data_IF_437974412293
#
_entry.id   IF_437974412293
#
_cell.length_a   1.000
_cell.length_b   1.000
_cell.length_c   1.000
_cell.angle_alpha   90.00
_cell.angle_beta   90.00
_cell.angle_gamma   90.00
#
_symmetry.space_group_name_H-M   'P 1'
#
loop_
_entity.id
_entity.type
_entity.pdbx_description
1 polymer ?
#
# COMPACT_ATOMS: atom_id res chain seq x y z
N UNK A 1 -21.21 11.05 -18.94
CA UNK A 1 -20.17 10.38 -18.35
C UNK A 1 -20.76 8.64 -18.32
N UNK A 2 -21.68 8.11 -17.78
CA UNK A 2 -21.83 6.83 -18.13
C UNK A 2 -21.50 5.81 -19.04
N UNK A 3 -21.87 6.09 -20.21
CA UNK A 3 -21.31 5.98 -21.73
C UNK A 3 -19.52 5.82 -21.58
N UNK A 4 -18.91 6.57 -20.98
CA UNK A 4 -17.76 7.14 -21.13
C UNK A 4 -17.37 6.20 -20.50
N UNK A 5 -17.83 5.31 -19.61
CA UNK A 5 -16.94 3.86 -18.82
C UNK A 5 -16.89 2.67 -19.68
N UNK A 6 -17.61 2.28 -20.91
CA UNK A 6 -17.54 1.54 -22.10
C UNK A 6 -16.83 2.02 -22.68
N UNK A 7 -15.46 2.93 -22.67
CA UNK A 7 -14.83 3.50 -24.03
C UNK A 7 -14.03 2.33 -23.78
N UNK A 8 -12.86 2.14 -24.51
CA UNK A 8 -11.57 1.17 -24.96
C UNK A 8 -10.25 1.65 -24.53
N UNK A 9 -10.39 3.00 -24.53
CA UNK A 9 -9.21 4.17 -24.07
C UNK A 9 -9.36 3.75 -22.59
N UNK A 10 -8.51 3.17 -21.66
CA UNK A 10 -7.97 3.16 -20.52
C UNK A 10 -8.08 4.76 -19.85
N UNK A 11 -7.14 5.89 -20.70
CA UNK A 11 -7.63 7.29 -20.29
C UNK A 11 -8.68 8.02 -20.00
N UNK A 12 -9.48 7.74 -21.26
CA UNK A 12 -10.95 8.12 -20.76
C UNK A 12 -11.86 7.68 -19.82
N UNK A 13 -12.14 6.73 -19.36
CA UNK A 13 -12.24 5.68 -18.44
C UNK A 13 -11.29 6.26 -17.10
N UNK A 14 -9.95 6.47 -16.63
CA UNK A 14 -9.52 7.05 -15.42
C UNK A 14 -9.79 8.63 -15.25
N UNK A 15 -10.34 9.36 -16.32
CA UNK A 15 -10.66 10.54 -16.56
C UNK A 15 -11.92 11.16 -16.08
N UNK A 16 -12.59 9.59 -16.61
CA UNK A 16 -14.10 9.81 -15.58
C UNK A 16 -13.63 9.34 -14.13
N UNK A 17 -13.25 8.47 -13.79
CA UNK A 17 -12.97 8.29 -12.13
C UNK A 17 -12.60 9.35 -11.39
N UNK A 18 -11.53 10.53 -12.10
CA UNK A 18 -10.88 11.07 -10.98
C UNK A 18 -12.12 12.49 -11.38
N UNK A 19 -12.93 12.74 -12.11
CA UNK A 19 -13.41 13.76 -12.25
C UNK A 19 -14.55 14.00 -10.77
N UNK A 20 -14.30 15.29 -10.33
CA UNK A 20 -15.07 15.39 -9.03
C UNK A 20 -17.05 15.46 -9.38
N UNK A 21 -17.17 15.64 -10.49
CA UNK A 21 -18.35 15.43 -10.35
C UNK A 21 -18.86 14.09 -10.97
N UNK A 22 -18.35 13.05 -10.28
CA UNK A 22 -18.47 11.58 -10.48
C UNK A 22 -19.59 11.21 -9.29
N UNK A 23 -20.79 10.81 -9.98
CA UNK A 23 -21.97 10.45 -8.79
C UNK A 23 -21.74 9.16 -8.23
N UNK A 24 -22.57 8.78 -7.25
CA UNK A 24 -22.79 7.47 -6.86
C UNK A 24 -23.04 6.60 -7.60
N UNK A 25 -23.95 6.98 -8.78
CA UNK A 25 -24.19 6.17 -9.92
C UNK A 25 -22.96 5.58 -10.56
N UNK A 26 -22.22 6.34 -10.83
CA UNK A 26 -20.97 6.00 -11.73
C UNK A 26 -20.29 5.50 -11.00
N UNK A 27 -19.55 5.96 -9.87
CA UNK A 27 -19.16 4.88 -8.64
C UNK A 27 -19.90 3.22 -8.29
N UNK A 28 -20.92 3.16 -8.54
CA UNK A 28 -21.67 2.02 -8.43
C UNK A 28 -21.39 1.17 -9.46
N UNK A 29 -21.69 1.93 -10.72
CA UNK A 29 -21.38 1.39 -12.14
C UNK A 29 -20.03 0.67 -11.71
N UNK A 30 -19.12 1.22 -11.48
CA UNK A 30 -17.71 1.05 -11.84
C UNK A 30 -17.05 -0.51 -11.28
N UNK A 31 -17.91 -0.24 -9.67
CA UNK A 31 -17.62 -1.24 -8.67
C UNK A 31 -18.12 -2.43 -8.80
N UNK A 32 -18.94 -2.58 -9.36
CA UNK A 32 -20.08 -3.60 -9.87
C UNK A 32 -20.09 -3.96 -11.68
N UNK A 33 -18.76 -3.60 -11.88
CA UNK A 33 -19.02 -3.50 -13.42
C UNK A 33 -17.74 -5.23 -13.18
N UNK A 34 -17.91 -5.57 -14.67
CA UNK A 34 -17.27 -7.22 -14.88
C UNK A 34 -15.59 -6.69 -15.20
N UNK A 35 -15.53 -5.90 -15.84
CA UNK A 35 -14.64 -5.53 -16.10
C UNK A 35 -13.40 -5.06 -14.84
N UNK A 36 -12.23 -5.82 -14.49
CA UNK A 36 -11.29 -5.66 -13.42
C UNK A 36 -10.39 -4.16 -13.54
N UNK A 37 -10.65 -3.74 -14.86
CA UNK A 37 -9.82 -2.09 -14.75
C UNK A 37 -10.68 -1.33 -14.12
N UNK A 38 -12.46 -1.10 -14.30
CA UNK A 38 -13.76 -0.15 -13.60
C UNK A 38 -13.25 -0.36 -12.12
N UNK A 39 -12.83 -1.62 -11.89
CA UNK A 39 -13.46 -1.84 -10.48
C UNK A 39 -11.90 -1.46 -9.27
N UNK A 40 -11.32 -1.90 -10.23
CA UNK A 40 -9.88 -0.97 -9.97
C UNK A 40 -9.64 0.16 -9.77
N UNK A 41 -10.27 1.31 -10.70
CA UNK A 41 -10.61 2.42 -10.79
C UNK A 41 -11.61 2.99 -10.11
N UNK A 42 -12.00 2.42 -9.48
CA UNK A 42 -13.31 2.47 -8.33
C UNK A 42 -12.91 2.60 -7.01
N UNK A 43 -11.59 1.40 -6.91
CA UNK A 43 -11.15 1.41 -5.63
C UNK A 43 -9.88 2.20 -5.17
N UNK A 44 -9.78 3.30 -6.49
CA UNK A 44 -8.57 4.38 -6.32
C UNK A 44 -9.39 5.19 -6.15
N UNK A 45 -10.88 5.53 -6.18
CA UNK A 45 -11.50 6.81 -5.40
C UNK A 45 -11.80 6.85 -4.08
N UNK A 46 -11.32 8.25 -3.70
CA UNK A 46 -11.64 8.90 -2.39
C UNK A 46 -12.50 9.32 -2.66
N UNK A 47 -13.22 8.66 -1.43
CA UNK A 47 -14.47 8.90 -0.65
C UNK A 47 -15.56 7.69 -1.27
N UNK A 48 -15.11 6.36 -1.54
CA UNK A 48 -16.27 5.43 -1.97
C UNK A 48 -17.39 5.41 -0.90
N UNK A 49 -18.52 4.64 -1.06
CA UNK A 49 -19.12 4.39 -0.30
C UNK A 49 -19.18 3.16 0.66
N UNK A 50 -19.44 2.50 1.89
CA UNK A 50 -18.35 1.83 2.01
C UNK A 50 -19.09 0.26 2.16
N UNK A 51 -20.63 0.10 1.46
CA UNK A 51 -20.92 -0.66 0.90
C UNK A 51 -20.45 -1.26 -0.09
N UNK A 52 -19.72 0.17 -1.42
CA UNK A 52 -18.85 -0.53 -1.94
C UNK A 52 -17.54 -0.75 -1.83
N UNK A 53 -16.93 -0.22 -0.74
CA UNK A 53 -15.63 0.01 -0.41
C UNK A 53 -15.82 -1.79 0.31
N UNK A 54 -16.48 -2.22 1.16
CA UNK A 54 -16.86 -4.12 1.07
C UNK A 54 -17.14 -4.62 0.28
N UNK A 55 -17.61 -3.76 -0.58
CA UNK A 55 -17.55 -5.50 -2.36
C UNK A 55 -16.41 -5.59 -2.99
N UNK A 56 -15.76 -4.15 -3.00
CA UNK A 56 -13.99 -4.17 -3.25
C UNK A 56 -13.44 -5.14 -2.70
N UNK A 57 -13.44 -4.36 -1.53
CA UNK A 57 -12.78 -5.59 -0.12
C UNK A 57 -12.73 -6.94 -0.30
N UNK A 58 -14.12 -7.37 -0.58
CA UNK A 58 -13.76 -9.03 -1.30
C UNK A 58 -13.57 -9.21 -2.67
N UNK A 59 -13.12 -8.18 -3.77
CA UNK A 59 -12.43 -8.34 -4.91
C UNK A 59 -12.32 -10.00 -5.16
N UNK A 60 -12.78 -10.76 -6.47
CA UNK A 60 -12.02 -11.50 -6.87
C UNK A 60 -10.41 -11.20 -6.90
N UNK A 61 -10.65 -10.15 -8.00
CA UNK A 61 -9.01 -9.95 -8.49
C UNK A 61 -8.46 -9.11 -7.37
N UNK A 62 -6.83 -9.63 -6.86
CA UNK A 62 -6.03 -8.95 -6.08
C UNK A 62 -5.69 -8.31 -6.78
N UNK A 63 -5.27 -7.33 -7.90
CA UNK A 63 -5.48 -6.50 -8.48
C UNK A 63 -6.31 -5.05 -7.78
N UNK A 64 -7.49 -5.36 -8.02
CA UNK A 64 -8.60 -4.64 -7.37
C UNK A 64 -8.52 -4.51 -5.68
N UNK A 65 -8.16 -5.28 -5.42
CA UNK A 65 -7.86 -5.37 -3.78
C UNK A 65 -6.64 -4.18 -3.27
N UNK A 66 -5.45 -4.46 -4.26
CA UNK A 66 -3.79 -3.65 -3.69
C UNK A 66 -4.30 -2.48 -4.31
N UNK A 67 -5.15 -1.83 -5.03
CA UNK A 67 -5.47 -0.63 -5.63
C UNK A 67 -6.50 -0.12 -4.37
N UNK A 68 -7.10 -0.52 -3.91
CA UNK A 68 -8.30 -0.34 -2.59
C UNK A 68 -7.19 0.04 -1.32
N UNK A 69 -5.94 -1.38 -1.37
CA UNK A 69 -5.35 -1.05 -0.08
C UNK A 69 -4.44 0.24 -0.02
N UNK A 70 -4.23 0.88 -1.30
CA UNK A 70 -2.64 1.72 -1.31
C UNK A 70 -3.86 3.30 -1.20
N UNK A 71 -4.86 3.17 -1.31
CA UNK A 71 -5.63 4.41 -1.46
C UNK A 71 -7.02 4.65 -0.63
N UNK A 72 -7.59 3.61 0.26
CA UNK A 72 -8.78 3.58 0.82
C UNK A 72 -7.90 4.71 2.72
N UNK A 73 -9.01 5.52 2.79
CA UNK A 73 -8.77 6.08 3.97
C UNK A 73 -9.53 5.23 5.06
N UNK A 74 -10.21 4.58 5.03
CA UNK A 74 -11.13 3.83 6.14
C UNK A 74 -10.50 2.63 6.80
N UNK A 75 -10.12 3.37 8.13
CA UNK A 75 -9.29 2.34 8.99
C UNK A 75 -9.70 1.17 9.35
N UNK A 76 -10.93 0.82 9.05
CA UNK A 76 -11.65 -0.35 9.03
C UNK A 76 -11.23 -1.43 7.84
N UNK A 77 -11.24 -0.78 6.47
CA UNK A 77 -11.02 -1.23 5.15
C UNK A 77 -9.28 -2.08 5.43
N UNK A 78 -8.48 -0.94 6.12
CA UNK A 78 -7.51 -0.74 6.19
C UNK A 78 -7.17 -2.35 6.90
N UNK A 79 -7.51 -2.26 7.79
CA UNK A 79 -7.45 -3.25 9.21
C UNK A 79 -8.02 -4.75 8.73
N UNK A 80 -9.05 -5.00 7.97
CA UNK A 80 -9.49 -6.06 7.40
C UNK A 80 -8.04 -6.53 5.84
N UNK A 81 -7.31 -5.61 5.40
CA UNK A 81 -6.60 -5.94 3.55
C UNK A 81 -5.30 -6.56 4.57
N UNK A 82 -5.15 -5.83 5.97
CA UNK A 82 -3.82 -6.22 6.88
C UNK A 82 -3.85 -8.08 6.48
N UNK A 83 -4.57 -8.68 6.82
CA UNK A 83 -5.17 -9.66 6.48
C UNK A 83 -5.06 -10.80 5.21
N UNK A 84 -5.01 -10.00 4.34
CA UNK A 84 -5.09 -10.69 3.10
C UNK A 84 -4.46 -11.34 2.71
N UNK A 85 -4.75 -12.32 1.86
CA UNK A 85 -3.50 -13.84 1.88
C UNK A 85 -2.65 -13.42 0.68
N UNK A 86 -2.97 -12.31 0.03
CA UNK A 86 -2.15 -11.98 -1.34
C UNK A 86 -1.14 -10.82 -0.61
N UNK A 87 0.32 -11.09 -0.67
CA UNK A 87 1.51 -10.43 -0.26
C UNK A 87 0.95 -9.02 -0.94
N UNK A 88 0.79 -9.44 -2.38
CA UNK A 88 1.20 -7.76 -3.04
C UNK A 88 -0.26 -7.00 -2.53
N UNK A 89 -1.31 -7.44 -1.93
CA UNK A 89 -2.42 -6.58 -1.36
C UNK A 89 -1.97 -6.20 0.25
N UNK A 90 -1.25 -6.83 0.89
CA UNK A 90 -0.53 -6.03 2.06
C UNK A 90 0.63 -4.80 1.82
N UNK A 91 1.25 -5.72 0.60
CA UNK A 91 2.29 -4.49 0.43
C UNK A 91 1.49 -3.20 -0.39
N UNK A 92 0.21 -3.04 -0.48
CA UNK A 92 -0.51 -1.78 -1.13
C UNK A 92 -0.82 -1.18 0.40
N UNK A 93 -1.02 -1.99 1.14
CA UNK A 93 -1.24 -1.14 2.75
C UNK A 93 -0.10 -0.99 3.19
N UNK A 94 1.23 -1.26 3.24
CA UNK A 94 2.21 -0.78 3.51
C UNK A 94 3.04 0.88 3.25
N UNK A 95 2.45 0.67 1.78
CA UNK A 95 2.47 2.10 0.99
C UNK A 95 1.77 3.34 1.41
N UNK A 96 0.40 2.25 2.23
CA UNK A 96 -0.74 3.62 2.17
C UNK A 96 -0.72 4.56 3.09
N UNK A 97 -0.39 5.70 2.93
CA UNK A 97 -0.20 6.91 4.28
C UNK A 97 -1.27 7.04 5.30
N UNK A 98 -2.26 6.56 4.95
CA UNK A 98 -3.26 6.72 6.11
C UNK A 98 -3.23 5.30 7.21
N UNK A 99 -2.21 4.34 7.04
CA UNK A 99 -2.26 3.33 7.90
C UNK A 99 -2.08 4.33 9.40
N UNK A 100 -2.66 3.65 10.43
CA UNK A 100 -2.15 4.15 12.03
C UNK A 100 -0.61 3.08 12.19
N UNK A 101 -0.40 4.01 13.38
CA UNK A 101 1.31 2.93 14.23
C UNK A 101 0.93 1.87 14.81
N UNK A 102 -0.20 1.12 15.42
CA UNK A 102 -0.50 -0.18 15.24
C UNK A 102 -0.97 -0.97 14.19
N UNK A 103 -1.21 -0.06 12.86
CA UNK A 103 -1.65 -0.98 11.91
C UNK A 103 0.21 -1.30 11.30
N UNK A 104 0.80 -0.12 11.39
CA UNK A 104 1.95 -0.15 10.63
C UNK A 104 3.20 -1.03 11.62
N UNK A 105 2.72 -1.28 13.30
CA UNK A 105 3.39 -2.45 13.66
C UNK A 105 3.24 -3.67 13.39
N UNK A 106 1.68 -4.35 13.17
CA UNK A 106 1.60 -5.40 11.96
C UNK A 106 2.21 -5.21 10.96
N UNK A 107 2.56 -4.59 10.34
CA UNK A 107 3.18 -4.77 9.07
C UNK A 107 4.77 -5.00 8.70
N UNK A 108 5.40 -4.11 9.80
CA UNK A 108 6.89 -4.56 10.20
C UNK A 108 7.06 -5.64 10.74
N UNK A 109 5.96 -6.55 11.09
CA UNK A 109 6.40 -8.08 11.78
C UNK A 109 5.89 -8.86 10.56
N UNK A 110 4.79 -8.82 9.65
CA UNK A 110 4.45 -9.60 8.27
C UNK A 110 4.89 -11.02 8.45
N UNK A 111 5.38 -11.77 7.09
CA UNK A 111 6.01 -12.86 6.96
C UNK A 111 6.74 -12.24 5.86
N UNK A 112 6.20 -11.56 4.65
CA UNK A 112 6.71 -11.55 3.57
C UNK A 112 7.54 -10.27 3.75
N UNK A 113 9.22 -10.50 3.43
CA UNK A 113 10.29 -9.06 3.26
C UNK A 113 9.93 -8.28 2.71
N UNK A 114 9.12 -8.41 1.49
CA UNK A 114 8.87 -7.22 0.22
C UNK A 114 7.71 -6.34 1.52
N UNK A 115 6.91 -7.20 2.04
CA UNK A 115 5.90 -6.09 2.44
C UNK A 115 6.57 -5.18 3.93
N UNK A 116 7.70 -5.86 4.18
CA UNK A 116 8.01 -4.85 5.63
C UNK A 116 8.74 -4.03 4.64
N UNK A 117 9.88 -4.33 3.45
CA UNK A 117 10.96 -3.54 2.86
C UNK A 117 10.06 -2.43 1.80
N UNK A 118 8.71 -2.69 1.78
CA UNK A 118 7.95 -1.29 1.52
C UNK A 118 7.32 -0.64 2.36
N UNK A 119 7.10 -0.65 3.16
CA UNK A 119 6.49 -0.49 4.87
C UNK A 119 7.66 0.73 5.29
N UNK A 120 9.08 0.00 4.85
CA UNK A 120 10.19 1.06 5.41
C UNK A 120 10.34 2.50 4.56
N UNK A 121 10.43 1.88 3.45
CA UNK A 121 10.28 2.90 1.87
C UNK A 121 8.98 3.83 1.96
N UNK A 122 7.77 3.83 2.82
CA UNK A 122 6.44 4.46 2.63
C UNK A 122 6.36 5.64 3.28
N UNK A 123 6.43 4.76 4.91
CA UNK A 123 6.18 5.48 6.28
C UNK A 123 7.00 6.02 6.94
N UNK A 124 7.13 6.84 8.24
CA UNK A 124 7.73 6.93 8.77
C UNK A 124 6.98 5.71 10.33
N UNK A 125 8.08 5.42 10.77
CA UNK A 125 7.67 3.87 11.54
C UNK A 125 8.15 4.67 13.15
N UNK A 126 7.33 3.76 13.88
CA UNK A 126 7.88 3.96 15.71
C UNK A 126 9.20 3.59 16.01
N UNK A 127 9.82 3.92 16.62
CA UNK A 127 11.22 3.58 17.43
C UNK A 127 11.38 2.19 17.71
N UNK A 128 10.24 1.65 17.98
CA UNK A 128 10.24 0.17 18.53
C UNK A 128 10.50 -1.06 17.36
N UNK A 129 10.36 -0.32 16.13
CA UNK A 129 9.63 -0.97 14.74
C UNK A 129 10.76 -1.11 14.34
N UNK A 130 11.73 0.31 14.10
CA UNK A 130 12.72 0.65 13.88
C UNK A 130 13.96 -0.67 13.96
N UNK A 131 14.27 -0.55 15.26
CA UNK A 131 14.91 -1.70 16.13
C UNK A 131 14.55 -2.57 15.83
N UNK A 132 13.73 -3.17 15.60
CA UNK A 132 13.18 -4.47 14.94
C UNK A 132 13.65 -4.86 14.03
N UNK A 133 13.56 -3.65 12.81
CA UNK A 133 14.03 -3.72 11.31
C UNK A 133 15.64 -4.19 11.39
N UNK A 134 15.98 -3.24 12.53
CA UNK A 134 17.45 -3.19 11.84
C UNK A 134 18.42 -4.81 11.73
N UNK A 135 17.56 -5.39 12.90
CA UNK A 135 17.85 -6.43 13.19
C UNK A 135 16.89 -7.71 12.28
N UNK A 136 16.27 -7.61 11.06
CA UNK A 136 15.29 -8.17 10.04
C UNK A 136 16.36 -9.29 9.33
N UNK A 137 15.70 -10.49 9.17
CA UNK A 137 16.56 -11.67 8.91
C UNK A 137 16.82 -11.31 7.77
N UNK A 138 16.07 -10.18 6.55
CA UNK A 138 16.21 -10.34 5.29
C UNK A 138 17.01 -9.08 4.91
N UNK A 139 18.32 -9.34 4.24
CA UNK A 139 18.98 -8.46 3.34
C UNK A 139 18.38 -7.05 2.60
N UNK A 140 17.28 -7.58 2.63
CA UNK A 140 16.62 -6.40 1.63
C UNK A 140 15.63 -5.34 2.71
N UNK A 141 15.66 -5.65 3.98
CA UNK A 141 14.47 -5.05 4.51
C UNK A 141 15.70 -4.28 5.15
N UNK A 142 16.33 -4.60 5.55
CA UNK A 142 17.71 -3.76 6.69
C UNK A 142 18.56 -2.62 5.40
N UNK A 143 18.43 -3.64 4.28
CA UNK A 143 19.12 -2.87 2.58
C UNK A 143 17.92 -1.13 2.53
N UNK A 144 16.78 -1.90 2.87
CA UNK A 144 15.60 -0.80 2.66
C UNK A 144 16.09 0.19 3.68
N UNK A 145 15.68 -0.01 5.22
CA UNK A 145 16.75 1.36 5.87
C UNK A 145 17.79 2.00 5.65
N UNK A 146 18.95 1.28 5.51
CA UNK A 146 20.06 2.16 5.05
C UNK A 146 19.83 3.30 3.79
N UNK A 147 18.97 3.12 2.91
CA UNK A 147 18.78 3.75 1.92
C UNK A 147 17.49 4.70 2.04
N UNK A 148 16.28 4.37 3.14
CA UNK A 148 15.37 5.03 2.81
C UNK A 148 15.73 6.49 3.18
N UNK A 149 15.11 7.39 2.66
CA UNK A 149 15.00 8.85 3.05
C UNK A 149 14.29 8.78 4.47
N UNK A 150 13.28 8.49 4.82
CA UNK A 150 12.44 8.48 6.16
C UNK A 150 12.73 7.84 7.08
N UNK A 151 13.79 7.21 7.17
CA UNK A 151 14.97 6.40 8.06
C UNK A 151 15.61 7.21 8.72
N UNK A 152 15.75 6.90 10.32
CA UNK A 152 16.43 8.01 11.11
C UNK A 152 17.71 8.26 11.51
N UNK A 153 18.87 9.04 11.31
CA UNK A 153 19.87 8.67 10.82
C UNK A 153 20.56 8.05 12.26
N UNK A 154 20.10 7.42 13.24
CA UNK A 154 20.89 6.81 13.99
C UNK A 154 20.26 5.12 13.67
N UNK A 155 19.38 5.46 13.05
CA UNK A 155 18.63 3.60 12.79
C UNK A 155 19.93 3.23 11.40
N UNK A 156 20.10 4.52 10.86
CA UNK A 156 21.34 4.00 9.45
C UNK A 156 22.73 4.06 10.35
N UNK A 157 23.01 4.94 11.28
CA UNK A 157 24.28 4.52 11.90
C UNK A 157 24.29 2.53 12.16
N UNK A 158 23.37 2.63 12.91
CA UNK A 158 23.35 1.01 13.38
C UNK A 158 23.67 0.06 12.72
N UNK A 159 23.41 0.10 11.48
CA UNK A 159 23.70 -0.14 10.04
C UNK A 159 25.13 -0.28 9.34
N UNK A 160 26.02 0.72 9.64
CA UNK A 160 27.60 0.37 8.92
C UNK A 160 28.19 -0.61 9.12
N UNK A 161 27.61 -1.10 10.47
CA UNK A 161 27.95 -2.64 10.48
C UNK A 161 27.72 -3.93 10.38
N UNK A 162 26.26 -3.87 9.12
CA UNK A 162 25.88 -4.87 9.53
C UNK A 162 26.61 -6.11 8.26
N UNK A 163 26.36 -7.35 8.83
CA UNK A 163 27.31 -8.29 8.07
C UNK A 163 26.74 -8.71 6.80
N UNK A 164 26.09 -8.05 6.10
CA UNK A 164 25.81 -7.65 4.38
C UNK A 164 26.59 -6.64 4.43
N UNK A 165 27.82 -6.72 3.07
CA UNK A 165 28.59 -5.73 2.68
C UNK A 165 27.59 -4.42 1.90
N UNK A 166 26.63 -4.82 1.37
CA UNK A 166 25.90 -3.96 0.88
C UNK A 166 25.21 -3.07 1.61
N UNK A 167 24.73 -3.85 2.66
CA UNK A 167 23.74 -3.07 3.65
C UNK A 167 24.56 -2.16 4.27
N UNK A 168 25.66 -2.39 4.74
CA UNK A 168 26.84 -1.36 5.38
C UNK A 168 27.50 -0.52 4.52
N UNK A 169 27.36 -0.52 3.28
CA UNK A 169 28.07 -0.13 2.37
C UNK A 169 27.25 1.03 1.91
N UNK A 170 25.53 0.76 1.51
CA UNK A 170 24.71 1.50 1.62
C UNK A 170 24.22 3.17 2.99
N UNK A 171 24.50 2.26 3.83
CA UNK A 171 24.59 2.43 5.30
C UNK A 171 25.49 3.84 5.80
N UNK A 172 26.64 3.43 5.13
CA UNK A 172 27.95 4.60 5.17
C UNK A 172 27.91 5.71 3.99
N UNK A 173 27.39 5.35 3.12
CA UNK A 173 26.87 6.35 1.65
C UNK A 173 25.79 7.82 2.30
N UNK A 174 24.98 7.99 3.31
CA UNK A 174 24.49 8.65 3.85
C UNK A 174 24.84 9.25 5.24
#
# INVERSE_FOLDING_TARGET
MLRLLDDTDRWIRWAVATNPSCDARIRHKMATAKDKELRGLAAEMKDLEPDLAALLLEDVSPEVRERLAGHTQDPEVITALLKDRTVRVRKGVAVNKHTTPEQRSILAQDYAPEVRAALVRAVELEESDLQALVKDRSVEVRRSLATSDVTPPHIREALKNDPDEAVASDARRY
#
